data_IF_800324412319
#
_entry.id   IF_800324412319
#
_cell.length_a   1.000
_cell.length_b   1.000
_cell.length_c   1.000
_cell.angle_alpha   90.00
_cell.angle_beta   90.00
_cell.angle_gamma   90.00
#
_symmetry.space_group_name_H-M   'P 1'
#
loop_
_entity.id
_entity.type
_entity.pdbx_description
1 polymer ?
#
# COMPACT_ATOMS: atom_id res chain seq x y z
N UNK A 1 28.96 -12.93 12.92
CA UNK A 1 27.30 -13.35 14.10
C UNK A 1 26.14 -13.29 13.16
N UNK A 2 25.40 -14.32 12.44
CA UNK A 2 24.40 -14.97 11.65
C UNK A 2 23.51 -14.22 12.09
N UNK A 3 22.75 -13.40 12.06
CA UNK A 3 21.14 -13.04 12.51
C UNK A 3 20.46 -14.23 12.09
N UNK A 4 19.78 -15.13 12.43
CA UNK A 4 18.82 -16.09 12.08
C UNK A 4 17.50 -15.00 11.66
N UNK A 5 17.71 -15.67 10.25
CA UNK A 5 16.53 -15.30 9.43
C UNK A 5 15.99 -15.97 9.93
N UNK A 6 14.59 -15.64 9.74
CA UNK A 6 13.23 -15.51 10.14
C UNK A 6 12.64 -16.55 9.11
N UNK A 7 12.28 -17.82 9.27
CA UNK A 7 11.75 -18.63 8.90
C UNK A 7 10.69 -17.73 7.86
N UNK A 8 10.91 -17.93 6.25
CA UNK A 8 9.31 -17.34 5.82
C UNK A 8 8.18 -18.01 6.66
N UNK A 9 7.34 -17.83 6.73
CA UNK A 9 5.88 -18.17 6.99
C UNK A 9 5.58 -19.63 5.73
N UNK A 10 5.55 -20.70 5.44
CA UNK A 10 5.57 -21.75 4.73
C UNK A 10 4.20 -21.49 3.95
N UNK A 11 3.03 -21.24 4.51
CA UNK A 11 1.88 -21.11 4.22
C UNK A 11 1.36 -19.76 3.40
N UNK A 12 2.43 -18.40 3.90
CA UNK A 12 2.61 -16.87 3.30
C UNK A 12 3.04 -17.31 2.19
N UNK A 13 4.13 -17.98 2.20
CA UNK A 13 5.32 -17.98 0.64
C UNK A 13 4.12 -19.08 -0.46
N UNK A 14 3.66 -20.34 0.09
CA UNK A 14 3.10 -20.93 -0.46
C UNK A 14 1.66 -20.10 -1.42
N UNK A 15 1.10 -19.13 -0.66
CA UNK A 15 -0.30 -18.43 -1.19
C UNK A 15 0.39 -17.56 -1.90
N UNK A 16 1.79 -16.64 -1.97
CA UNK A 16 2.48 -16.00 -2.60
C UNK A 16 2.91 -15.91 -3.83
N UNK A 17 3.21 -17.43 -3.95
CA UNK A 17 3.78 -17.96 -5.68
C UNK A 17 3.16 -18.24 -6.40
N UNK A 18 1.84 -18.37 -6.78
CA UNK A 18 0.94 -18.48 -7.53
C UNK A 18 1.09 -17.11 -8.04
N UNK A 19 0.90 -16.26 -7.46
CA UNK A 19 0.56 -14.62 -7.47
C UNK A 19 1.73 -13.77 -8.33
N UNK A 20 3.13 -14.27 -8.33
CA UNK A 20 3.73 -13.96 -8.68
C UNK A 20 3.70 -14.33 -10.37
N UNK A 21 3.00 -15.26 -10.97
CA UNK A 21 3.03 -14.54 -12.60
C UNK A 21 2.08 -13.55 -12.97
N UNK A 22 2.57 -13.23 -14.18
CA UNK A 22 1.98 -11.98 -14.41
C UNK A 22 0.77 -12.12 -14.85
N UNK A 23 0.07 -13.45 -15.13
CA UNK A 23 -1.46 -13.40 -15.49
C UNK A 23 -2.24 -14.26 -14.56
N UNK A 24 -1.84 -13.99 -12.89
CA UNK A 24 -2.60 -14.68 -12.08
C UNK A 24 -3.75 -14.01 -12.11
N UNK A 25 -4.11 -12.48 -12.18
CA UNK A 25 -5.19 -11.70 -12.29
C UNK A 25 -6.26 -12.13 -13.04
N UNK A 26 -5.93 -12.35 -14.60
CA UNK A 26 -6.90 -12.93 -15.60
C UNK A 26 -7.35 -14.12 -15.25
N UNK A 27 -6.99 -15.13 -14.14
CA UNK A 27 -7.03 -16.53 -13.39
C UNK A 27 -8.21 -16.73 -12.47
N UNK A 28 -8.02 -15.35 -11.61
CA UNK A 28 -8.97 -14.99 -10.16
C UNK A 28 -10.46 -14.87 -11.10
N UNK A 29 -11.12 -16.19 -10.52
CA UNK A 29 -12.50 -16.17 -11.12
C UNK A 29 -13.42 -14.94 -10.47
N UNK A 30 -12.93 -14.01 -9.32
CA UNK A 30 -14.02 -12.57 -8.87
C UNK A 30 -13.21 -11.86 -9.51
N UNK A 31 -12.24 -11.20 -9.81
CA UNK A 31 -11.42 -10.31 -9.93
C UNK A 31 -11.36 -10.33 -11.50
N UNK A 32 -11.14 -11.70 -12.10
CA UNK A 32 -10.63 -11.55 -13.64
C UNK A 32 -12.28 -10.81 -14.71
N UNK A 33 -13.29 -11.26 -14.43
CA UNK A 33 -14.20 -10.22 -15.10
C UNK A 33 -14.51 -8.56 -15.14
N UNK A 34 -14.05 -7.84 -13.63
CA UNK A 34 -13.75 -6.83 -13.98
C UNK A 34 -12.49 -6.20 -14.68
N UNK A 35 -11.52 -6.90 -14.68
CA UNK A 35 -10.17 -6.17 -15.48
C UNK A 35 -10.37 -5.98 -16.40
N UNK A 36 -11.01 -6.23 -17.93
CA UNK A 36 -11.25 -5.82 -19.26
C UNK A 36 -12.04 -4.02 -19.23
N UNK A 37 -12.93 -4.38 -18.41
CA UNK A 37 -13.43 -2.71 -18.33
C UNK A 37 -12.58 -1.58 -17.83
N UNK A 38 -11.25 -2.25 -16.71
CA UNK A 38 -10.61 -1.31 -16.15
C UNK A 38 -9.48 -1.25 -17.46
N UNK A 39 -8.63 -2.03 -17.82
CA UNK A 39 -7.95 -1.75 -19.09
C UNK A 39 -8.24 -0.89 -20.39
N UNK A 40 -9.54 -1.18 -21.04
CA UNK A 40 -10.31 -0.51 -21.41
C UNK A 40 -10.40 1.18 -21.39
N UNK A 41 -9.71 1.48 -20.15
CA UNK A 41 -9.72 3.01 -19.58
C UNK A 41 -8.18 3.36 -19.55
N UNK A 42 -7.31 2.62 -20.13
CA UNK A 42 -5.90 3.17 -20.44
C UNK A 42 -5.24 3.31 -19.56
N UNK A 43 -5.38 2.46 -18.19
CA UNK A 43 -4.30 2.06 -16.93
C UNK A 43 -3.32 1.23 -17.50
N UNK A 44 -2.82 0.62 -18.70
CA UNK A 44 -1.42 0.79 -19.09
C UNK A 44 -0.72 1.42 -19.39
N UNK A 45 -1.27 2.74 -19.90
CA UNK A 45 -0.37 3.46 -20.96
C UNK A 45 -0.15 4.98 -19.71
N UNK A 46 -0.89 5.09 -18.84
CA UNK A 46 -0.84 6.56 -17.81
C UNK A 46 0.69 5.72 -17.01
N UNK A 47 1.47 6.61 -16.68
CA UNK A 47 2.90 6.61 -16.13
C UNK A 47 2.37 6.83 -14.26
N UNK A 48 2.90 5.76 -13.61
CA UNK A 48 2.47 6.31 -11.97
C UNK A 48 3.63 5.37 -11.62
N UNK A 49 4.49 6.89 -10.70
CA UNK A 49 5.87 6.59 -10.24
C UNK A 49 6.96 5.23 -11.01
N UNK A 50 6.93 4.87 -10.77
CA UNK A 50 7.80 3.29 -10.77
C UNK A 50 7.54 2.53 -12.14
N UNK A 51 6.18 2.52 -12.44
CA UNK A 51 5.25 1.98 -13.73
C UNK A 51 4.17 2.81 -14.11
N UNK A 52 3.60 1.77 -14.79
CA UNK A 52 2.30 2.16 -15.07
C UNK A 52 1.14 1.70 -14.33
N UNK A 53 0.13 2.97 -14.15
CA UNK A 53 -0.93 2.93 -13.42
C UNK A 53 -1.54 1.52 -12.82
N UNK A 54 -1.84 0.50 -14.02
CA UNK A 54 -2.45 -0.59 -14.12
C UNK A 54 -1.13 -1.52 -12.98
N UNK A 55 0.12 -1.39 -12.98
CA UNK A 55 0.97 -2.60 -12.33
C UNK A 55 0.92 -2.39 -10.96
N UNK A 56 0.62 -0.50 -10.31
CA UNK A 56 0.43 0.00 -8.97
C UNK A 56 -1.03 -0.47 -8.83
N UNK A 57 -1.87 -0.91 -9.60
CA UNK A 57 -3.63 -1.49 -9.55
C UNK A 57 -3.74 -2.67 -9.23
N UNK A 58 -2.74 -3.67 -9.82
CA UNK A 58 -2.50 -5.00 -9.85
C UNK A 58 -1.69 -5.42 -8.74
N UNK A 59 -0.61 -4.54 -8.46
CA UNK A 59 0.50 -4.68 -6.55
C UNK A 59 -0.56 -4.87 -6.02
N UNK A 60 -1.01 -3.84 -5.73
CA UNK A 60 -2.22 -3.11 -4.38
C UNK A 60 -2.83 -4.70 -4.25
N UNK A 61 -3.97 -5.27 -5.21
CA UNK A 61 -4.12 -6.29 -5.44
C UNK A 61 -3.96 -7.70 -5.41
N UNK A 62 -2.66 -7.74 -5.24
CA UNK A 62 -1.85 -9.03 -5.01
C UNK A 62 -1.45 -8.99 -4.05
N UNK A 63 -1.04 -7.83 -3.33
CA UNK A 63 -1.04 -7.83 -1.86
C UNK A 63 -2.15 -8.52 -1.08
N UNK A 64 -3.10 -8.09 -1.27
CA UNK A 64 -4.53 -7.79 -0.35
C UNK A 64 -4.86 -9.24 -0.69
N UNK A 65 -4.81 -9.73 -1.92
CA UNK A 65 -4.95 -11.56 -2.61
C UNK A 65 -4.22 -12.64 -1.30
N UNK A 66 -2.62 -12.05 -1.44
CA UNK A 66 -2.07 -13.02 -0.33
C UNK A 66 -2.67 -12.50 1.46
N UNK A 67 -3.02 -11.35 1.37
CA UNK A 67 -3.56 -11.38 3.20
C UNK A 67 -5.20 -11.83 3.19
N UNK A 68 -5.26 -12.75 2.00
CA UNK A 68 -6.68 -13.58 1.82
C UNK A 68 -7.64 -12.32 2.45
N UNK A 69 -7.96 -10.97 1.68
CA UNK A 69 -8.84 -10.35 1.61
C UNK A 69 -10.17 -10.56 1.10
N UNK A 70 -11.39 -10.51 1.37
CA UNK A 70 -12.68 -10.50 0.55
C UNK A 70 -13.01 -9.97 -0.49
N UNK A 71 -13.07 -10.38 -1.47
CA UNK A 71 -13.85 -9.84 -2.68
C UNK A 71 -13.95 -8.02 -2.56
N UNK A 72 -14.41 -7.68 -1.94
CA UNK A 72 -15.08 -6.27 -2.28
C UNK A 72 -13.59 -5.67 -1.70
N UNK A 73 -12.89 -6.00 -0.91
CA UNK A 73 -11.50 -5.02 -0.43
C UNK A 73 -10.68 -5.27 -1.55
N UNK A 74 -10.15 -6.40 -1.84
CA UNK A 74 -9.38 -7.06 -3.12
C UNK A 74 -9.94 -6.01 -4.20
N UNK A 75 -11.26 -6.02 -4.64
CA UNK A 75 -11.57 -4.91 -5.54
C UNK A 75 -11.36 -3.40 -5.41
N UNK A 76 -11.42 -3.12 -3.90
CA UNK A 76 -10.91 -1.87 -3.35
C UNK A 76 -9.75 -1.55 -4.00
N UNK A 77 -8.92 -2.41 -3.63
CA UNK A 77 -7.57 -2.46 -4.43
C UNK A 77 -7.08 -2.24 -5.70
N UNK A 78 -7.80 -2.88 -6.36
CA UNK A 78 -7.88 -2.64 -7.71
C UNK A 78 -8.35 -1.59 -8.52
N UNK A 79 -9.26 -0.99 -7.81
CA UNK A 79 -10.19 0.13 -8.50
C UNK A 79 -9.78 1.13 -7.28
N UNK A 80 -9.14 1.29 -6.46
CA UNK A 80 -9.02 2.13 -5.18
C UNK A 80 -8.84 3.88 -5.34
N UNK A 81 -8.31 4.17 -7.02
CA UNK A 81 -7.73 5.28 -7.69
C UNK A 81 -8.84 5.90 -8.78
N UNK A 82 -9.68 4.81 -9.46
CA UNK A 82 -10.37 5.01 -11.02
C UNK A 82 -11.33 6.27 -10.93
N UNK A 83 -11.80 6.67 -9.63
CA UNK A 83 -12.68 7.72 -9.81
C UNK A 83 -11.64 9.13 -8.80
N UNK A 84 -10.45 9.10 -9.21
CA UNK A 84 -9.25 10.01 -8.89
C UNK A 84 -9.56 10.09 -7.40
N UNK A 85 -8.01 11.01 -6.67
CA UNK A 85 -8.71 11.45 -5.55
C UNK A 85 -7.40 12.38 -5.43
N UNK A 86 -7.36 12.97 -3.65
CA UNK A 86 -6.19 14.02 -3.64
C UNK A 86 -4.66 14.17 -4.26
N UNK A 87 -4.25 13.06 -4.04
CA UNK A 87 -3.27 12.46 -4.83
C UNK A 87 -3.02 11.83 -6.67
N UNK A 88 -3.87 11.42 -7.19
CA UNK A 88 -3.49 10.93 -8.69
C UNK A 88 -5.15 11.36 -8.77
N UNK A 89 -4.68 12.22 -9.83
CA UNK A 89 -5.22 13.02 -11.13
C UNK A 89 -5.49 11.92 -12.45
N UNK A 90 -5.40 10.67 -11.77
CA UNK A 90 -5.77 9.75 -12.96
C UNK A 90 -7.39 9.34 -13.47
N UNK A 91 -8.53 10.03 -13.24
CA UNK A 91 -9.56 9.55 -13.42
C UNK A 91 -9.83 8.60 -14.47
N UNK A 92 -10.48 6.83 -14.72
CA UNK A 92 -10.84 6.13 -15.36
C UNK A 92 -12.47 6.44 -15.09
N UNK A 93 -13.18 6.60 -14.29
CA UNK A 93 -14.67 6.75 -14.23
C UNK A 93 -15.01 8.35 -13.23
N UNK A 94 -16.08 8.83 -14.16
CA UNK A 94 -16.45 10.14 -13.68
C UNK A 94 -17.10 9.61 -12.50
N UNK A 95 -16.86 9.85 -11.43
CA UNK A 95 -17.73 9.21 -10.20
C UNK A 95 -19.22 10.21 -10.21
N UNK A 96 -19.59 11.22 -10.96
CA UNK A 96 -21.18 12.08 -11.27
C UNK A 96 -21.90 11.42 -11.62
N UNK A 97 -21.45 10.43 -12.90
CA UNK A 97 -22.04 9.93 -13.79
C UNK A 97 -21.91 8.34 -14.29
N UNK A 98 -20.58 8.16 -13.45
CA UNK A 98 -19.99 6.29 -13.94
C UNK A 98 -20.45 5.65 -12.85
N UNK A 99 -20.81 6.00 -11.42
CA UNK A 99 -20.90 5.28 -10.76
C UNK A 99 -21.53 3.81 -10.74
N UNK A 100 -22.67 3.59 -11.54
CA UNK A 100 -23.73 2.53 -11.86
C UNK A 100 -22.85 2.02 -12.81
N UNK A 101 -22.21 2.33 -13.58
CA UNK A 101 -20.72 1.32 -14.68
C UNK A 101 -19.99 0.70 -13.77
N UNK A 102 -19.67 1.36 -12.48
CA UNK A 102 -18.99 0.66 -11.76
C UNK A 102 -19.07 -0.54 -10.75
N UNK A 103 -20.52 0.19 -10.70
CA UNK A 103 -21.43 -0.89 -9.46
C UNK A 103 -21.74 -2.12 -10.48
N UNK A 104 -21.79 -2.17 -11.51
CA UNK A 104 -22.29 -3.03 -12.43
C UNK A 104 -21.48 -4.50 -12.59
N UNK A 105 -19.97 -3.67 -12.38
CA UNK A 105 -18.75 -4.45 -13.05
C UNK A 105 -18.15 -5.29 -11.23
N UNK A 106 -18.10 -4.27 -10.20
CA UNK A 106 -17.54 -4.29 -9.06
C UNK A 106 -18.29 -4.97 -8.01
N UNK A 107 -19.55 -4.75 -8.23
CA UNK A 107 -20.58 -4.86 -7.46
C UNK A 107 -21.09 -3.62 -6.44
N UNK A 108 -22.28 -3.72 -5.57
CA UNK A 108 -22.68 -2.77 -5.03
C UNK A 108 -21.30 -2.29 -3.57
N UNK A 109 -21.42 -3.46 -3.25
CA UNK A 109 -20.35 -3.15 -2.02
C UNK A 109 -19.20 -2.69 -1.94
N UNK A 110 -18.18 -3.24 -3.10
CA UNK A 110 -17.14 -2.74 -3.44
C UNK A 110 -16.96 -0.96 -4.22
N UNK A 111 -18.20 -1.28 -4.92
CA UNK A 111 -17.95 0.57 -5.62
C UNK A 111 -18.35 1.49 -4.44
N UNK A 112 -18.97 1.00 -3.61
CA UNK A 112 -19.30 1.82 -2.23
C UNK A 112 -17.90 2.30 -1.73
N UNK A 113 -17.05 1.41 -1.01
CA UNK A 113 -16.22 0.93 -0.73
C UNK A 113 -15.27 2.03 -1.54
N UNK A 114 -15.17 1.86 -2.81
CA UNK A 114 -14.29 3.00 -3.78
C UNK A 114 -14.74 4.23 -4.02
N UNK A 115 -16.24 4.35 -4.31
CA UNK A 115 -15.74 5.72 -3.96
C UNK A 115 -16.09 6.50 -2.93
N UNK A 116 -16.13 5.93 -1.56
CA UNK A 116 -15.84 6.49 -0.57
C UNK A 116 -14.24 6.82 -0.23
N UNK A 117 -13.50 5.44 -0.66
CA UNK A 117 -11.95 5.96 -0.45
C UNK A 117 -11.14 7.17 -1.25
N UNK A 118 -12.21 7.24 -2.95
CA UNK A 118 -11.54 8.59 -3.53
C UNK A 118 -11.76 9.31 -3.25
N UNK A 119 -13.42 9.49 -2.48
CA UNK A 119 -14.03 11.02 -2.84
C UNK A 119 -13.38 11.73 -1.18
N UNK A 120 -13.52 10.56 -0.02
CA UNK A 120 -13.04 11.30 1.63
C UNK A 120 -11.54 11.65 1.55
N UNK A 121 -11.23 12.34 2.31
CA UNK A 121 -9.69 12.28 2.54
C UNK A 121 -8.87 11.50 3.32
N UNK A 122 -7.92 11.06 2.49
CA UNK A 122 -7.19 10.28 3.15
C UNK A 122 -5.97 10.57 3.55
N UNK A 123 -5.63 11.98 3.50
CA UNK A 123 -4.79 12.66 4.73
C UNK A 123 -5.71 12.57 5.96
N UNK A 124 -6.69 13.07 6.23
CA UNK A 124 -7.64 12.98 7.86
C UNK A 124 -7.80 11.63 7.79
N UNK A 125 -8.21 10.84 6.84
CA UNK A 125 -8.25 9.24 7.52
C UNK A 125 -7.18 8.87 8.10
N UNK A 126 -5.94 9.18 7.92
CA UNK A 126 -4.61 8.47 8.54
C UNK A 126 -4.39 9.44 9.52
N UNK A 127 -4.45 10.44 9.35
CA UNK A 127 -4.21 11.66 10.45
C UNK A 127 -4.97 10.75 11.61
N UNK A 128 -6.37 10.60 11.86
CA UNK A 128 -7.10 10.59 12.45
C UNK A 128 -7.00 9.06 13.33
N UNK A 129 -6.85 7.87 12.30
CA UNK A 129 -6.54 6.69 12.95
C UNK A 129 -5.21 6.73 13.75
N UNK A 130 -3.83 7.46 13.26
CA UNK A 130 -2.71 7.12 13.90
C UNK A 130 -2.95 8.34 15.58
N UNK A 131 -3.81 8.94 15.34
CA UNK A 131 -4.18 9.90 16.39
C UNK A 131 -5.06 9.02 17.72
N UNK A 132 -5.31 7.72 16.81
CA UNK A 132 -5.93 6.83 17.99
C UNK A 132 -7.68 7.50 18.11
N UNK A 133 -7.68 7.89 17.14
CA UNK A 133 -9.26 8.97 17.43
C UNK A 133 -10.64 8.00 16.82
N UNK A 134 -10.36 6.89 16.80
CA UNK A 134 -11.24 5.95 16.36
C UNK A 134 -12.65 5.91 17.66
N UNK A 135 -13.78 5.85 17.39
CA UNK A 135 -14.81 5.84 18.43
C UNK A 135 -14.95 3.92 19.11
N UNK A 136 -15.51 3.91 20.11
CA UNK A 136 -15.15 2.82 20.73
C UNK A 136 -16.17 1.39 20.07
N UNK A 137 -16.74 1.40 19.24
CA UNK A 137 -17.39 0.59 18.21
C UNK A 137 -15.96 0.41 16.94
N UNK A 138 -15.41 1.10 17.00
CA UNK A 138 -14.23 1.41 15.36
C UNK A 138 -14.46 2.48 14.16
N UNK A 139 -15.93 2.73 14.65
CA UNK A 139 -16.17 3.87 13.64
C UNK A 139 -15.13 4.81 13.43
N UNK A 140 -15.35 5.90 12.39
CA UNK A 140 -14.30 6.87 12.32
C UNK A 140 -15.08 8.15 11.92
N UNK A 141 -15.14 9.16 12.77
CA UNK A 141 -15.76 10.40 12.00
C UNK A 141 -14.65 11.36 11.18
N UNK A 142 -14.85 11.40 10.05
CA UNK A 142 -14.22 12.11 8.67
C UNK A 142 -15.46 13.59 8.91
N UNK A 143 -14.71 14.93 8.15
CA UNK A 143 -14.73 15.69 7.98
C UNK A 143 -14.76 16.40 6.66
N UNK A 144 -16.09 16.37 5.76
CA UNK A 144 -16.19 17.18 4.45
C UNK A 144 -17.09 18.04 3.96
N UNK A 145 -16.76 19.05 4.14
CA UNK A 145 -17.36 20.12 3.01
C UNK A 145 -18.28 20.99 4.50
N UNK A 146 -17.44 20.34 5.35
CA UNK A 146 -18.04 21.08 6.66
C UNK A 146 -19.07 20.22 7.29
N UNK A 147 -19.24 18.84 6.63
CA UNK A 147 -19.77 17.91 7.31
C UNK A 147 -19.80 16.31 7.90
N UNK A 148 -20.31 16.04 8.51
CA UNK A 148 -19.43 14.80 9.26
C UNK A 148 -19.97 13.88 8.62
N UNK A 149 -19.05 12.85 7.85
CA UNK A 149 -19.12 11.54 7.43
C UNK A 149 -19.15 10.24 8.34
N UNK A 150 -19.86 9.32 8.54
CA UNK A 150 -19.23 8.40 9.71
C UNK A 150 -19.17 7.09 8.93
N UNK A 151 -17.93 6.55 9.05
CA UNK A 151 -17.01 5.65 8.69
C UNK A 151 -17.84 4.36 9.47
N UNK A 152 -18.23 3.49 9.11
CA UNK A 152 -18.27 1.78 9.47
C UNK A 152 -17.15 1.55 10.03
N UNK A 153 -17.09 0.98 10.95
CA UNK A 153 -15.86 -0.30 11.33
C UNK A 153 -15.24 -1.33 10.19
N UNK A 154 -15.76 -1.72 9.33
CA UNK A 154 -16.03 -2.20 8.18
C UNK A 154 -15.22 -1.35 7.15
N UNK A 155 -15.69 -0.15 6.94
CA UNK A 155 -14.90 0.61 5.92
C UNK A 155 -13.81 1.02 6.62
N UNK A 156 -13.19 1.75 7.87
CA UNK A 156 -12.17 1.57 8.32
C UNK A 156 -11.36 0.43 8.28
N UNK A 157 -11.94 -0.63 8.38
CA UNK A 157 -10.53 -1.42 8.29
C UNK A 157 -10.34 -1.69 7.11
N UNK A 158 -11.42 -1.88 6.04
CA UNK A 158 -10.96 -2.16 4.72
C UNK A 158 -9.75 -0.50 4.06
N UNK A 159 -10.00 0.54 4.82
CA UNK A 159 -9.49 1.66 4.73
C UNK A 159 -8.03 1.52 4.78
N UNK A 160 -8.02 1.31 6.47
CA UNK A 160 -6.51 0.90 6.61
C UNK A 160 -5.48 -0.47 6.00
N UNK A 161 -6.41 -1.52 5.75
CA UNK A 161 -5.93 -2.39 4.93
C UNK A 161 -5.02 -2.22 3.44
N UNK A 162 -6.46 -1.13 2.83
CA UNK A 162 -5.83 -0.94 1.73
C UNK A 162 -4.47 -0.27 1.46
N UNK A 163 -4.89 0.97 2.73
CA UNK A 163 -3.66 1.85 2.83
C UNK A 163 -2.48 1.78 3.09
N UNK A 164 -2.26 0.54 3.82
CA UNK A 164 -1.32 -0.05 3.88
C UNK A 164 -0.46 -0.99 2.97
N UNK A 165 -1.51 -1.85 1.67
CA UNK A 165 -0.77 -2.34 0.85
C UNK A 165 -0.62 -1.28 -0.10
N UNK A 166 -1.49 -0.30 -0.07
CA UNK A 166 -1.08 0.90 -1.28
C UNK A 166 0.46 1.15 -1.27
N UNK A 167 0.90 1.51 0.38
CA UNK A 167 2.13 2.43 0.30
C UNK A 167 3.18 1.20 0.48
N UNK A 168 2.94 -0.42 0.50
CA UNK A 168 4.08 -1.40 0.33
C UNK A 168 4.02 -1.70 -1.21
N UNK A 169 2.97 -1.61 -1.68
CA UNK A 169 3.43 -1.79 -3.47
C UNK A 169 3.92 -0.62 -3.80
N UNK A 170 4.06 0.82 -3.02
CA UNK A 170 4.85 1.77 -3.39
C UNK A 170 6.22 2.12 -2.93
N UNK A 171 6.47 1.20 -1.85
CA UNK A 171 7.65 1.12 -1.44
C UNK A 171 9.09 1.43 -1.55
N UNK A 172 9.13 0.73 -2.97
CA UNK A 172 10.31 1.19 -4.05
C UNK A 172 10.49 2.75 -4.47
N UNK A 173 9.02 3.05 -5.14
CA UNK A 173 9.13 4.18 -5.42
C UNK A 173 9.70 5.83 -4.93
N UNK A 174 9.29 5.28 -3.07
CA UNK A 174 9.91 6.35 -2.65
C UNK A 174 11.24 6.70 -2.50
N UNK A 175 12.11 6.21 -3.40
CA UNK A 175 13.35 6.82 -3.78
C UNK A 175 13.28 7.43 -4.16
N UNK A 176 12.26 7.76 -5.15
CA UNK A 176 12.21 8.59 -6.53
C UNK A 176 11.90 9.83 -5.72
N UNK A 177 10.83 9.88 -4.66
CA UNK A 177 10.37 11.05 -4.03
C UNK A 177 11.32 11.88 -2.96
N UNK A 178 12.33 11.22 -2.68
CA UNK A 178 13.64 11.18 -1.95
C UNK A 178 14.32 12.08 -2.79
N UNK A 179 14.76 11.38 -4.11
CA UNK A 179 15.49 11.97 -5.21
C UNK A 179 15.10 13.56 -5.81
N UNK A 180 13.15 13.00 -6.00
CA UNK A 180 12.98 14.68 -6.86
C UNK A 180 12.99 15.88 -5.78
N UNK A 181 13.43 15.72 -4.28
CA UNK A 181 13.51 17.17 -3.48
C UNK A 181 14.90 17.33 -3.72
N UNK A 182 16.00 16.66 -4.30
CA UNK A 182 17.22 16.86 -4.86
C UNK A 182 17.49 16.88 -5.82
N UNK A 183 17.10 17.66 -6.89
CA UNK A 183 17.15 17.58 -8.07
C UNK A 183 18.65 17.93 -8.76
N UNK A 184 19.81 18.49 -7.92
CA UNK A 184 21.16 18.38 -7.97
C UNK A 184 21.49 17.04 -8.23
N UNK A 185 20.93 16.40 -7.19
CA UNK A 185 21.66 14.56 -7.27
C UNK A 185 20.95 14.20 -8.64
N UNK A 186 19.97 14.30 -8.85
CA UNK A 186 19.42 13.66 -10.30
C UNK A 186 19.97 13.47 -11.97
N UNK A 187 20.56 15.43 -11.35
CA UNK A 187 21.22 15.65 -12.89
C UNK A 187 22.57 15.63 -12.95
N UNK A 188 23.61 15.41 -11.73
CA UNK A 188 24.68 15.06 -11.35
C UNK A 188 25.46 14.19 -11.15
N UNK A 189 24.77 12.88 -11.37
CA UNK A 189 25.00 12.07 -10.93
C UNK A 189 24.41 10.79 -10.96
N UNK A 190 24.04 10.59 -12.21
CA UNK A 190 23.07 9.07 -12.53
C UNK A 190 23.72 7.56 -12.27
N UNK A 191 25.15 7.55 -11.76
CA UNK A 191 25.95 6.08 -10.94
C UNK A 191 25.28 6.24 -9.68
N UNK A 192 24.98 7.47 -8.78
CA UNK A 192 24.59 7.32 -7.38
C UNK A 192 23.22 7.66 -7.52
N UNK A 193 22.51 7.87 -8.12
CA UNK A 193 20.80 7.83 -8.26
C UNK A 193 20.59 5.97 -8.72
N UNK A 194 21.20 5.35 -9.57
CA UNK A 194 21.03 3.77 -9.49
C UNK A 194 21.34 3.15 -8.71
N UNK A 195 22.68 3.97 -8.23
CA UNK A 195 23.11 2.92 -6.81
C UNK A 195 22.17 3.09 -5.79
N UNK A 196 21.43 3.73 -5.62
CA UNK A 196 20.59 4.89 -4.62
C UNK A 196 19.35 3.92 -4.50
N UNK A 197 18.88 3.62 -5.79
CA UNK A 197 17.67 3.11 -6.67
C UNK A 197 17.49 0.96 -5.75
N UNK A 198 18.83 0.75 -6.20
CA UNK A 198 19.41 -0.90 -5.87
C UNK A 198 19.85 -1.36 -4.01
N UNK A 199 20.15 0.30 -3.66
CA UNK A 199 20.84 0.12 -1.73
C UNK A 199 19.38 0.03 -0.99
N UNK A 200 19.12 -0.62 -0.36
CA UNK A 200 18.30 -0.61 1.01
C UNK A 200 18.63 0.83 2.08
N UNK A 201 19.86 0.86 1.87
CA UNK A 201 20.62 1.67 2.83
C UNK A 201 20.40 3.15 3.26
N UNK A 202 20.67 4.34 3.58
CA UNK A 202 20.06 5.36 3.52
C UNK A 202 18.50 5.47 3.01
N UNK A 203 18.58 4.83 1.77
CA UNK A 203 16.93 5.58 0.79
C UNK A 203 16.49 4.30 1.91
N UNK A 204 16.23 3.29 2.68
CA UNK A 204 15.38 2.88 3.48
C UNK A 204 13.76 3.83 3.56
N UNK A 205 12.85 3.13 3.07
CA UNK A 205 11.62 3.77 4.02
C UNK A 205 11.78 4.59 4.63
N UNK A 206 11.44 6.20 4.88
CA UNK A 206 11.40 6.90 5.60
C UNK A 206 10.76 6.29 7.20
N UNK A 207 11.57 6.60 7.93
CA UNK A 207 11.13 6.13 9.57
C UNK A 207 9.35 6.77 9.08
N UNK A 208 8.87 8.04 8.89
CA UNK A 208 7.60 7.96 8.53
C UNK A 208 7.13 7.04 8.02
N UNK A 209 7.10 6.07 6.74
CA UNK A 209 6.48 5.45 6.33
C UNK A 209 6.37 3.60 7.40
N UNK A 210 7.79 3.56 7.53
CA UNK A 210 7.45 2.54 8.97
C UNK A 210 6.75 3.10 9.80
N UNK A 211 6.69 4.10 10.50
CA UNK A 211 6.15 4.95 11.58
C UNK A 211 4.21 4.73 10.76
N UNK A 212 3.63 5.09 9.77
CA UNK A 212 2.84 4.76 9.04
C UNK A 212 1.84 3.34 9.21
N UNK A 213 2.78 2.53 8.42
CA UNK A 213 2.16 1.43 8.22
C UNK A 213 1.97 0.55 9.64
N UNK A 214 2.71 0.90 10.65
CA UNK A 214 3.03 0.29 12.09
C UNK A 214 1.69 0.56 13.01
N UNK A 215 1.19 2.36 12.81
CA UNK A 215 0.39 2.62 13.42
C UNK A 215 -0.97 2.56 12.73
N UNK A 216 -1.23 2.05 11.51
CA UNK A 216 -1.68 1.59 10.88
C UNK A 216 -2.45 -0.02 11.08
N UNK A 217 -1.60 -0.40 11.54
CA UNK A 217 -1.58 -2.00 11.96
C UNK A 217 -1.89 -1.99 13.33
N UNK A 218 -1.80 -1.35 14.14
CA UNK A 218 -2.12 -1.24 15.44
C UNK A 218 -3.44 -0.93 15.72
N UNK A 219 -3.64 -0.23 14.95
CA UNK A 219 -5.09 0.94 14.22
C UNK A 219 -6.17 -0.59 14.65
N UNK A 220 -5.89 -1.69 13.60
CA UNK A 220 -6.78 -2.78 13.04
C UNK A 220 -6.91 -3.92 14.51
N UNK A 221 -6.21 -3.38 15.84
CA UNK A 221 -6.13 -4.18 16.90
C UNK A 221 -7.16 -3.71 17.91
N UNK A 222 -7.66 -2.47 17.15
CA UNK A 222 -8.79 -2.19 18.33
C UNK A 222 -10.32 -3.29 17.97
N UNK A 223 -10.37 -2.72 19.67
CA UNK A 223 -11.53 -3.67 19.87
C UNK A 223 -12.65 -3.73 18.88
N UNK A 224 -13.08 -2.91 18.01
CA UNK A 224 -14.45 -2.57 17.37
C UNK A 224 -13.89 -3.11 16.00
N UNK A 225 -12.21 -3.30 15.53
CA UNK A 225 -12.01 -3.55 14.39
C UNK A 225 -10.93 -5.07 14.07
N UNK A 226 -10.34 -5.59 15.09
CA UNK A 226 -9.89 -6.62 15.04
C UNK A 226 -10.53 -8.19 14.53
N UNK A 227 -11.68 -8.02 14.85
CA UNK A 227 -12.65 -9.12 13.96
C UNK A 227 -13.50 -9.12 12.88
N UNK A 228 -13.05 -7.78 12.15
CA UNK A 228 -13.95 -7.46 11.45
C UNK A 228 -13.46 -7.70 9.68
N UNK A 229 -12.28 -7.75 10.11
CA UNK A 229 -11.69 -8.50 8.56
C UNK A 229 -10.24 -9.23 8.49
N UNK A 230 -9.50 -10.10 7.80
CA UNK A 230 -9.08 -10.87 8.15
C UNK A 230 -7.45 -10.25 8.38
N UNK A 231 -6.80 -10.14 9.72
CA UNK A 231 -5.41 -9.61 10.11
C UNK A 231 -4.47 -9.93 9.31
N UNK A 232 -4.01 -8.88 8.19
CA UNK A 232 -2.78 -8.66 7.69
C UNK A 232 -1.96 -9.57 7.88
N UNK A 233 -0.82 -10.01 7.84
CA UNK A 233 0.68 -10.77 7.92
C UNK A 233 1.54 -9.47 8.92
N UNK A 234 1.28 -8.38 8.62
CA UNK A 234 1.87 -7.37 8.59
C UNK A 234 2.64 -7.48 10.10
N UNK A 235 1.81 -7.69 10.83
CA UNK A 235 2.01 -7.43 12.71
C UNK A 235 3.98 -9.00 12.93
N UNK A 236 2.94 -9.77 12.08
CA UNK A 236 4.70 -10.78 12.28
C UNK A 236 5.88 -10.76 11.82
N UNK A 237 5.38 -9.81 10.66
CA UNK A 237 7.07 -9.14 9.86
C UNK A 237 7.50 -8.23 10.25
N UNK A 238 6.89 -6.90 10.19
CA UNK A 238 7.33 -5.41 10.58
C UNK A 238 6.77 -5.02 12.02
N UNK A 239 6.22 -5.50 12.76
CA UNK A 239 6.26 -4.66 14.00
C UNK A 239 6.58 -5.21 15.28
N UNK A 240 6.44 -6.62 15.17
CA UNK A 240 7.24 -7.34 16.64
C UNK A 240 8.62 -7.28 17.17
N UNK A 241 9.70 -6.75 15.90
CA UNK A 241 10.91 -6.73 16.00
C UNK A 241 11.43 -5.55 15.75
N UNK A 242 10.58 -4.56 15.78
CA UNK A 242 11.03 -3.38 15.79
C UNK A 242 11.42 -2.60 17.21
N UNK A 243 12.34 -3.78 18.43
CA UNK A 243 13.00 -2.91 19.31
C UNK A 243 13.92 -1.84 19.20
N UNK A 244 13.81 -1.48 20.00
CA UNK A 244 15.00 -0.03 19.56
C UNK A 244 16.76 -1.06 19.52
N UNK A 245 16.88 -2.36 20.63
CA UNK A 245 17.85 -2.83 20.39
C UNK A 245 18.25 -3.44 18.78
N UNK A 246 16.72 -4.17 18.29
CA UNK A 246 17.02 -4.44 16.68
C UNK A 246 17.49 -3.33 16.20
N UNK A 247 16.71 -2.24 16.54
CA UNK A 247 17.16 -0.96 15.49
C UNK A 247 18.61 -0.97 15.14
N UNK A 248 19.13 -0.56 16.36
CA UNK A 248 20.41 -0.44 16.71
C UNK A 248 21.61 -1.60 15.99
N UNK A 249 21.09 -2.76 15.92
CA UNK A 249 21.62 -3.98 15.75
C UNK A 249 21.82 -4.33 14.52
N UNK A 250 20.23 -3.47 13.62
CA UNK A 250 20.48 -3.41 12.16
C UNK A 250 21.41 -2.23 11.72
N UNK A 251 21.16 -0.97 12.60
CA UNK A 251 21.99 0.16 12.15
C UNK A 251 23.22 -0.03 11.93
N UNK A 252 23.94 -1.05 13.42
CA UNK A 252 25.60 -1.21 13.40
C UNK A 252 25.97 -2.50 12.65
N UNK A 253 24.87 -3.20 12.01
CA UNK A 253 25.39 -4.05 10.80
C UNK A 253 25.32 -3.30 9.87
N UNK A 254 24.50 -2.41 8.90
CA UNK A 254 24.72 -1.74 8.07
C UNK A 254 25.80 -0.94 7.71
N UNK A 255 26.24 -0.07 8.82
CA UNK A 255 27.55 0.51 8.85
C UNK A 255 29.06 -0.21 8.92
N UNK A 256 28.87 -1.70 9.81
CA UNK A 256 29.76 -2.50 9.42
C UNK A 256 30.32 -3.02 7.72
N UNK A 257 28.67 -3.21 7.07
CA UNK A 257 28.84 -3.83 5.99
C UNK A 257 29.74 -2.51 5.03
N UNK A 258 28.94 -1.54 5.15
CA UNK A 258 29.05 -0.39 4.25
C UNK A 258 30.93 0.52 4.15
N UNK A 259 30.97 0.27 5.77
CA UNK A 259 32.84 0.77 6.12
C UNK A 259 33.72 -0.82 5.76
N UNK A 260 33.39 -1.49 5.55
CA UNK A 260 34.28 -3.08 4.87
C UNK A 260 34.11 -2.80 3.35
N UNK A 261 33.05 -2.58 2.71
CA UNK A 261 33.10 -2.48 1.32
C UNK A 261 34.02 -1.42 0.74
N UNK A 262 35.10 -1.67 0.19
CA UNK A 262 36.11 -0.97 -1.36
C UNK A 262 34.82 -0.49 -1.82
N UNK A 263 35.33 0.65 -2.31
CA UNK A 263 34.46 1.37 -3.16
C UNK A 263 33.83 1.01 -4.56
N UNK A 264 32.14 0.77 -4.08
CA UNK A 264 31.34 0.16 -5.10
C UNK A 264 31.50 0.80 -6.83
N UNK A 265 32.84 1.71 -6.83
CA UNK A 265 33.25 2.70 -7.95
C UNK A 265 33.56 1.88 -9.14
N UNK A 266 33.84 0.41 -8.39
CA UNK A 266 34.24 -0.46 -9.92
C UNK A 266 33.77 -1.17 -10.47
N UNK A 267 32.40 -1.74 -9.62
CA UNK A 267 31.22 -2.61 -10.63
C UNK A 267 30.86 -2.09 -12.00
#
# INVERSE_FOLDING_TARGET
MTLPLHPLDPDLFARALPLLADEWLTRDPELAPVLPTVLARNVGQDWHKAGTFRHHLVGVTRTLTVWQQPRDVRLLGLLHSVYGNAFVDLVKFDPAKERARVREIAGESAEHLVYLFCTQSRTQFVQKVLAHALEADGSLVLQKDGQDHVLTPYEVAAFIIVSMADTIEQWFSWQDDIFSRFPDVQHRNQKAHWAASLWPGPMRPSGRMVHQINGLAKALQHPGLKDVLPMPPVFAHCTQHLSAANEAAATSLYWSVIQQDQPLVDL
#
